data_IF_803159543959
#
_entry.id   IF_803159543959
#
_cell.length_a   1.000
_cell.length_b   1.000
_cell.length_c   1.000
_cell.angle_alpha   90.00
_cell.angle_beta   90.00
_cell.angle_gamma   90.00
#
_symmetry.space_group_name_H-M   'P 1'
#
loop_
_entity.id
_entity.type
_entity.pdbx_description
1 polymer ?
#
# COMPACT_ATOMS: atom_id res chain seq x y z
N UNK A 1 -19.49 15.48 29.12
CA UNK A 1 -19.20 14.67 27.84
C UNK A 1 -19.69 14.84 27.08
N UNK A 2 -20.75 15.70 26.76
CA UNK A 2 -21.24 16.23 25.44
C UNK A 2 -20.45 16.97 24.82
N UNK A 3 -20.11 17.71 25.34
CA UNK A 3 -19.26 19.18 24.59
C UNK A 3 -17.68 18.46 24.13
N UNK A 4 -17.56 17.30 24.78
CA UNK A 4 -16.14 16.58 24.38
C UNK A 4 -16.43 16.25 23.02
N UNK A 5 -17.52 15.16 22.92
CA UNK A 5 -17.56 14.38 21.72
C UNK A 5 -17.83 14.99 20.58
N UNK A 6 -18.82 16.21 21.06
CA UNK A 6 -19.16 17.41 19.84
C UNK A 6 -17.71 17.82 19.06
N UNK A 7 -17.09 18.41 20.03
CA UNK A 7 -15.51 18.67 19.57
C UNK A 7 -14.99 17.63 19.03
N UNK A 8 -15.14 16.25 19.40
CA UNK A 8 -14.37 15.60 18.85
C UNK A 8 -14.69 15.41 16.93
N UNK A 9 -16.07 15.37 17.21
CA UNK A 9 -16.85 15.29 15.71
C UNK A 9 -16.53 16.45 14.75
N UNK A 10 -17.04 17.34 15.41
CA UNK A 10 -16.77 19.16 13.98
C UNK A 10 -14.97 18.70 13.66
N UNK A 11 -13.92 18.09 14.60
CA UNK A 11 -12.30 18.09 14.43
C UNK A 11 -12.05 17.35 13.54
N UNK A 12 -13.01 15.90 13.33
CA UNK A 12 -12.65 14.44 12.56
C UNK A 12 -13.26 15.23 11.35
N UNK A 13 -14.60 16.00 11.27
CA UNK A 13 -15.26 16.59 9.90
C UNK A 13 -14.14 17.12 9.32
N UNK A 14 -13.57 18.28 9.86
CA UNK A 14 -12.49 19.58 9.45
C UNK A 14 -11.41 18.39 9.09
N UNK A 15 -10.76 17.87 9.79
CA UNK A 15 -9.78 16.75 9.22
C UNK A 15 -9.84 16.23 8.32
N UNK A 16 -10.86 15.46 8.22
CA UNK A 16 -11.40 14.83 6.71
C UNK A 16 -11.43 15.94 5.35
N UNK A 17 -12.07 16.84 5.64
CA UNK A 17 -12.30 18.41 4.50
C UNK A 17 -10.30 18.14 4.10
N UNK A 18 -9.77 18.60 5.07
CA UNK A 18 -8.14 18.84 4.80
C UNK A 18 -8.14 17.59 3.84
N UNK A 19 -7.56 16.84 4.58
CA UNK A 19 -7.42 15.56 3.36
C UNK A 19 -7.86 15.16 2.32
N UNK A 20 -8.96 14.71 2.19
CA UNK A 20 -9.56 14.27 0.74
C UNK A 20 -9.19 16.05 -0.59
N UNK A 21 -9.12 17.81 -0.01
CA UNK A 21 -8.08 18.52 -0.65
C UNK A 21 -7.21 18.20 -0.99
N UNK A 22 -6.19 17.35 -0.11
CA UNK A 22 -5.02 17.42 -0.10
C UNK A 22 -4.73 16.41 -0.94
N UNK A 23 -5.21 15.58 -1.44
CA UNK A 23 -5.60 14.37 -2.08
C UNK A 23 -5.68 14.20 -3.40
N UNK A 24 -6.78 15.11 -3.54
CA UNK A 24 -7.52 15.68 -4.77
C UNK A 24 -6.18 16.54 -5.33
N UNK A 25 -5.89 17.06 -4.91
CA UNK A 25 -4.44 18.20 -5.78
C UNK A 25 -3.55 17.59 -5.96
N UNK A 26 -3.16 16.16 -5.31
CA UNK A 26 -1.99 15.25 -5.69
C UNK A 26 -2.17 14.10 -7.06
N UNK A 27 -4.22 13.78 -6.76
CA UNK A 27 -4.28 13.21 -8.07
C UNK A 27 -3.48 13.79 -9.28
N UNK A 28 -3.08 12.94 -10.63
CA UNK A 28 -2.71 13.38 -11.95
C UNK A 28 -3.73 12.09 -13.02
N UNK A 29 -3.73 12.80 -13.99
CA UNK A 29 -4.26 12.16 -15.22
C UNK A 29 -5.43 11.30 -14.77
N UNK A 30 -5.27 9.77 -15.11
CA UNK A 30 -6.32 8.72 -15.30
C UNK A 30 -6.65 8.80 -13.87
N UNK A 31 -6.25 9.21 -12.50
CA UNK A 31 -6.28 9.03 -11.04
C UNK A 31 -7.72 10.45 -10.65
N UNK A 32 -7.50 11.60 -11.51
CA UNK A 32 -8.47 12.52 -11.59
C UNK A 32 -9.76 11.93 -11.97
N UNK A 33 -9.64 11.21 -13.28
CA UNK A 33 -10.61 10.90 -14.11
C UNK A 33 -11.62 9.93 -12.64
N UNK A 34 -10.74 8.81 -12.10
CA UNK A 34 -11.29 8.11 -11.49
C UNK A 34 -11.95 8.47 -10.46
N UNK A 35 -11.61 9.73 -9.67
CA UNK A 35 -11.72 10.19 -8.47
C UNK A 35 -13.47 11.02 -9.12
N UNK A 36 -13.82 11.69 -10.11
CA UNK A 36 -14.57 12.30 -10.56
C UNK A 36 -15.84 11.21 -10.81
N UNK A 37 -15.84 10.34 -11.35
CA UNK A 37 -16.26 8.84 -11.51
C UNK A 37 -16.80 8.53 -10.67
N UNK A 38 -16.55 8.70 -9.32
CA UNK A 38 -16.89 8.24 -7.92
C UNK A 38 -18.36 8.57 -8.11
N UNK A 39 -19.32 7.70 -7.41
CA UNK A 39 -20.89 7.93 -6.89
C UNK A 39 -20.83 8.81 -5.99
N UNK A 40 -21.80 9.86 -6.08
CA UNK A 40 -21.96 10.81 -5.08
C UNK A 40 -22.35 9.88 -3.54
N UNK A 41 -21.87 10.15 -2.70
CA UNK A 41 -21.89 9.58 -0.77
C UNK A 41 -21.57 7.78 -1.01
N UNK A 42 -20.94 7.56 -2.37
CA UNK A 42 -20.16 6.40 -2.34
C UNK A 42 -18.96 5.98 -1.14
N UNK A 43 -18.54 7.22 -0.31
CA UNK A 43 -17.25 7.04 0.69
C UNK A 43 -17.47 8.02 1.67
N UNK A 44 -17.51 7.38 2.67
CA UNK A 44 -17.82 7.96 3.89
C UNK A 44 -17.01 8.12 4.37
N UNK A 45 -15.80 8.37 4.37
CA UNK A 45 -14.05 8.26 4.88
C UNK A 45 -13.07 8.56 4.40
N UNK A 46 -11.87 9.44 5.42
CA UNK A 46 -10.74 9.61 4.08
C UNK A 46 -9.98 7.64 4.49
N UNK A 47 -10.52 6.82 4.90
CA UNK A 47 -10.24 5.04 5.62
C UNK A 47 -10.54 4.22 4.14
N UNK A 48 -12.18 4.79 3.44
CA UNK A 48 -12.70 4.26 2.85
C UNK A 48 -11.99 4.59 1.16
N UNK A 49 -11.83 6.24 1.31
CA UNK A 49 -11.10 6.28 -0.49
C UNK A 49 -9.78 6.17 -0.48
N UNK A 50 -9.33 5.93 0.99
CA UNK A 50 -7.54 5.29 0.62
C UNK A 50 -8.19 3.80 0.11
N UNK A 51 -8.60 3.08 0.78
CA UNK A 51 -8.63 1.80 0.20
C UNK A 51 -9.14 1.86 -1.33
N UNK A 52 -10.33 2.83 -2.24
CA UNK A 52 -10.70 2.65 -3.08
C UNK A 52 -9.73 2.58 -3.96
N UNK A 53 -8.86 4.11 -3.58
CA UNK A 53 -8.07 4.33 -4.32
C UNK A 53 -6.96 3.23 -4.79
N UNK A 54 -6.32 2.52 -3.79
CA UNK A 54 -5.50 1.43 -3.40
C UNK A 54 -6.12 0.36 -4.39
N UNK A 55 -7.42 0.14 -4.28
CA UNK A 55 -7.98 -0.75 -4.80
C UNK A 55 -8.13 -0.73 -6.53
N UNK A 56 -8.30 0.48 -6.90
CA UNK A 56 -8.04 0.85 -8.59
C UNK A 56 -6.63 0.77 -9.08
N UNK A 57 -6.01 1.47 -8.41
CA UNK A 57 -4.20 1.68 -8.88
C UNK A 57 -3.35 0.79 -8.22
N UNK A 58 -3.72 -0.14 -7.17
CA UNK A 58 -2.98 -0.94 -6.60
C UNK A 58 -3.21 -2.20 -6.10
N UNK A 59 -4.63 -2.44 -6.55
CA UNK A 59 -5.08 -3.89 -6.09
C UNK A 59 -4.86 -4.81 -6.97
N UNK A 60 -4.01 -4.84 -8.13
CA UNK A 60 -3.11 -5.72 -9.14
C UNK A 60 -2.16 -6.18 -8.13
N UNK A 61 -1.19 -5.94 -7.31
CA UNK A 61 -0.37 -6.15 -6.58
C UNK A 61 -0.43 -7.88 -6.10
N UNK A 62 0.05 -8.73 -6.66
CA UNK A 62 -0.11 -9.84 -6.23
C UNK A 62 0.53 -9.74 -4.97
N UNK A 63 -0.06 -10.56 -4.23
CA UNK A 63 0.43 -10.68 -3.10
C UNK A 63 1.26 -11.91 -2.87
N UNK A 64 2.73 -11.94 -2.13
CA UNK A 64 3.86 -12.57 -2.19
C UNK A 64 3.14 -13.77 -0.39
N UNK A 65 2.82 -14.89 -0.96
CA UNK A 65 3.11 -15.90 0.29
C UNK A 65 4.28 -15.85 0.84
N UNK A 66 4.49 -16.60 1.95
CA UNK A 66 5.83 -16.58 3.11
C UNK A 66 6.58 -17.72 2.05
N UNK A 67 5.86 -18.30 1.78
CA UNK A 67 6.14 -19.70 1.02
C UNK A 67 7.07 -19.46 -0.40
N UNK A 68 6.11 -18.68 -1.21
CA UNK A 68 6.83 -18.19 -2.13
C UNK A 68 8.21 -17.33 -1.78
N UNK A 69 8.18 -16.36 -1.04
CA UNK A 69 8.97 -15.69 -1.01
C UNK A 69 10.63 -16.52 0.00
N UNK A 70 10.31 -17.73 0.64
CA UNK A 70 11.18 -18.62 0.95
C UNK A 70 11.64 -19.33 0.19
N UNK A 71 10.87 -19.57 -1.14
CA UNK A 71 11.78 -20.65 -2.24
C UNK A 71 12.14 -19.46 -3.26
N UNK A 72 12.05 -18.03 -3.21
CA UNK A 72 12.92 -17.68 -3.81
C UNK A 72 14.24 -17.63 -3.82
N UNK A 73 14.89 -18.37 -5.24
CA UNK A 73 16.53 -18.46 -5.25
C UNK A 73 17.06 -17.54 -6.29
N UNK A 74 18.30 -17.11 -6.45
CA UNK A 74 19.00 -16.28 -7.68
C UNK A 74 19.03 -17.75 -8.51
N UNK A 75 18.93 -16.97 -9.78
CA UNK A 75 19.01 -17.93 -10.96
C UNK A 75 20.41 -17.99 -11.41
N UNK A 76 20.16 -19.23 -11.96
CA UNK A 76 21.92 -19.80 -12.63
C UNK A 76 22.56 -18.60 -13.40
N UNK A 77 21.97 -17.55 -14.06
CA UNK A 77 22.44 -17.02 -14.53
C UNK A 77 22.27 -14.60 -14.07
N UNK A 78 21.36 -15.20 -13.39
CA UNK A 78 21.27 -13.61 -12.87
C UNK A 78 22.20 -13.47 -12.03
N UNK A 79 22.67 -11.89 -12.24
CA UNK A 79 23.60 -11.15 -11.64
C UNK A 79 23.48 -11.36 -10.25
N UNK A 80 24.12 -11.42 -9.08
CA UNK A 80 23.36 -11.44 -8.00
C UNK A 80 22.40 -9.76 -7.01
N UNK A 81 22.86 -8.65 -8.17
CA UNK A 81 22.12 -7.00 -7.88
C UNK A 81 21.09 -7.83 -8.29
N UNK A 82 20.47 -8.33 -9.26
CA UNK A 82 19.31 -8.36 -9.98
C UNK A 82 18.31 -9.36 -9.06
N UNK A 83 19.14 -10.49 -8.31
CA UNK A 83 18.56 -11.27 -7.61
C UNK A 83 18.09 -10.68 -6.65
N UNK A 84 18.63 -9.67 -5.79
CA UNK A 84 18.43 -8.87 -4.50
C UNK A 84 17.21 -7.86 -5.19
N UNK A 85 17.24 -7.01 -5.81
CA UNK A 85 16.49 -6.31 -6.65
C UNK A 85 15.20 -7.38 -6.97
N UNK A 86 14.80 -8.45 -7.41
CA UNK A 86 13.66 -8.92 -7.43
C UNK A 86 13.24 -9.79 -5.98
N UNK A 87 14.41 -9.95 -5.25
CA UNK A 87 13.79 -10.46 -3.74
C UNK A 87 13.01 -9.59 -3.19
N UNK A 88 14.00 -8.34 -2.87
CA UNK A 88 13.41 -6.68 -2.30
C UNK A 88 12.21 -6.46 -2.60
N UNK A 89 11.76 -6.77 -4.30
CA UNK A 89 10.71 -6.46 -4.76
C UNK A 89 9.17 -7.63 -4.24
N UNK A 90 9.72 -8.57 -3.99
CA UNK A 90 8.82 -9.76 -4.33
C UNK A 90 8.57 -9.76 -2.16
N UNK A 91 9.84 -9.40 -1.22
CA UNK A 91 9.30 -9.05 -0.06
C UNK A 91 8.23 -8.00 0.34
N UNK A 92 8.33 -7.04 -0.35
CA UNK A 92 8.06 -5.80 -0.47
C UNK A 92 6.09 -6.12 -0.40
N UNK A 93 6.12 -7.25 -1.53
CA UNK A 93 4.16 -7.45 -1.48
C UNK A 93 3.86 -8.88 -0.58
N UNK A 94 4.87 -9.19 0.61
CA UNK A 94 4.75 -10.37 1.26
C UNK A 94 3.46 -9.56 1.72
N UNK A 95 2.51 -10.97 2.27
CA UNK A 95 1.67 -10.47 3.26
C UNK A 95 2.00 -10.15 5.03
N UNK A 96 2.79 -10.96 5.28
CA UNK A 96 4.16 -11.13 6.76
C UNK A 96 4.69 -10.09 6.80
N UNK A 97 4.81 -9.53 7.90
CA UNK A 97 5.53 -8.53 8.33
C UNK A 97 6.82 -9.09 8.87
N UNK A 98 7.79 -8.60 7.98
CA UNK A 98 9.16 -9.35 8.41
C UNK A 98 10.08 -7.97 8.59
N UNK A 99 10.72 -8.72 9.79
CA UNK A 99 12.12 -7.60 9.99
C UNK A 99 13.09 -7.51 9.14
N UNK A 100 13.96 -6.47 9.29
CA UNK A 100 14.71 -6.56 8.50
C UNK A 100 16.11 -7.46 8.80
N UNK A 101 16.22 -8.18 9.67
CA UNK A 101 17.08 -8.82 9.82
C UNK A 101 16.91 -10.33 8.93
N UNK A 102 15.57 -10.64 9.52
CA UNK A 102 14.80 -12.18 9.15
C UNK A 102 14.81 -11.80 7.33
N UNK A 103 14.44 -10.45 6.84
CA UNK A 103 14.40 -10.78 5.38
C UNK A 103 15.98 -10.64 4.80
N UNK A 104 16.95 -10.30 5.37
CA UNK A 104 18.12 -10.45 5.34
C UNK A 104 18.78 -11.77 4.95
N UNK A 105 18.54 -12.33 6.20
CA UNK A 105 18.86 -13.88 6.10
C UNK A 105 17.99 -14.37 4.90
N UNK A 106 16.72 -14.56 4.72
CA UNK A 106 15.91 -15.22 3.89
C UNK A 106 16.85 -14.88 2.33
N UNK A 107 17.16 -13.24 2.15
CA UNK A 107 17.50 -13.25 0.89
C UNK A 107 19.30 -13.71 1.03
N UNK A 108 19.54 -13.86 1.99
CA UNK A 108 21.10 -14.84 1.72
C UNK A 108 21.10 -15.91 1.59
N UNK A 109 20.29 -16.57 2.26
CA UNK A 109 19.42 -18.17 1.88
C UNK A 109 19.24 -18.71 0.51
N UNK A 110 18.54 -17.62 0.09
CA UNK A 110 18.22 -18.32 -1.42
C UNK A 110 19.48 -17.53 -2.52
N UNK A 111 20.72 -17.14 -2.15
CA UNK A 111 21.90 -16.84 -3.23
C UNK A 111 22.63 -17.87 -3.28
N UNK A 112 23.02 -18.09 -4.73
CA UNK A 112 24.09 -19.50 -5.17
C UNK A 112 25.46 -18.76 -4.83
#
# INVERSE_FOLDING_TARGET
MWHISSKRATMKEHMMIILVKQFVRSLKDNAIDWYTDLEANSIDGWEQLGQEFLNCFYSTRRTVSMVELTNSRQWKEEPVIDYINRWRNLSLNCKDRLSETFAIEMCIQGKH
#
